data_IF_289863849164
#
_entry.id   IF_289863849164
#
_cell.length_a   1.000
_cell.length_b   1.000
_cell.length_c   1.000
_cell.angle_alpha   90.00
_cell.angle_beta   90.00
_cell.angle_gamma   90.00
#
_symmetry.space_group_name_H-M   'P 1'
#
loop_
_entity.id
_entity.type
_entity.pdbx_description
1 polymer ?
#
# COMPACT_ATOMS: atom_id res chain seq x y z
N UNK A 1 -67.77 29.21 -27.63
CA UNK A 1 -68.16 29.42 -25.90
C UNK A 1 -66.71 28.62 -25.39
N UNK A 2 -66.44 30.01 -24.53
CA UNK A 2 -65.70 29.76 -23.81
C UNK A 2 -65.90 29.93 -22.18
N UNK A 3 -65.50 30.10 -21.14
CA UNK A 3 -64.92 29.37 -20.11
C UNK A 3 -65.26 29.43 -18.34
N UNK A 4 -64.88 28.97 -17.25
CA UNK A 4 -64.97 28.76 -16.28
C UNK A 4 -63.81 28.08 -15.32
N UNK A 5 -62.49 28.77 -15.29
CA UNK A 5 -61.95 29.27 -13.90
C UNK A 5 -61.93 27.54 -12.74
N UNK A 6 -61.40 27.94 -11.90
CA UNK A 6 -60.01 28.60 -11.62
C UNK A 6 -59.53 28.40 -10.22
N UNK A 7 -58.32 28.08 -9.66
CA UNK A 7 -57.88 28.95 -7.98
C UNK A 7 -56.33 27.96 -8.18
N UNK A 8 -54.88 28.25 -8.19
CA UNK A 8 -54.29 29.10 -7.38
C UNK A 8 -53.97 29.65 -6.24
N UNK A 9 -52.59 28.90 -6.25
CA UNK A 9 -51.97 29.47 -4.93
C UNK A 9 -50.46 29.31 -4.93
N UNK A 10 -49.52 30.76 -5.39
CA UNK A 10 -48.33 30.83 -5.17
C UNK A 10 -47.89 31.68 -3.89
N UNK A 11 -47.25 31.64 -2.94
CA UNK A 11 -46.25 32.44 -2.30
C UNK A 11 -44.32 32.11 -2.64
N UNK A 12 -43.74 32.39 -3.43
CA UNK A 12 -42.51 33.48 -3.24
C UNK A 12 -42.36 33.84 -1.42
N UNK A 13 -41.34 33.90 -1.46
CA UNK A 13 -40.32 34.98 -0.75
C UNK A 13 -38.94 34.68 0.37
N UNK A 14 -37.93 34.64 -0.22
CA UNK A 14 -36.55 35.44 0.16
C UNK A 14 -36.18 35.14 1.53
N UNK A 15 -35.33 35.10 1.71
CA UNK A 15 -34.02 35.10 2.98
C UNK A 15 -34.21 36.16 4.26
N UNK A 16 -33.15 36.43 4.69
CA UNK A 16 -31.49 37.16 4.73
C UNK A 16 -30.57 36.71 5.63
N UNK A 17 -29.78 37.10 4.87
CA UNK A 17 -28.09 36.84 5.30
C UNK A 17 -27.95 38.02 7.29
N UNK A 18 -27.31 37.36 8.27
CA UNK A 18 -26.08 37.78 9.09
C UNK A 18 -25.83 37.05 9.57
N UNK A 19 -24.48 37.62 10.19
CA UNK A 19 -23.43 37.07 11.00
C UNK A 19 -23.31 36.91 12.41
N UNK A 20 -22.87 36.27 12.78
CA UNK A 20 -22.12 36.41 14.81
C UNK A 20 -20.89 35.11 14.34
N UNK A 21 -19.74 35.62 14.15
CA UNK A 21 -18.99 36.72 15.76
C UNK A 21 -19.02 36.45 16.72
N UNK A 22 -17.90 35.39 17.58
CA UNK A 22 -17.81 35.64 18.96
C UNK A 22 -16.41 34.78 18.89
N UNK A 23 -15.28 36.73 18.82
CA UNK A 23 -14.12 36.46 19.75
C UNK A 23 -14.06 36.41 21.09
N UNK A 24 -13.05 36.64 21.87
CA UNK A 24 -11.57 36.13 21.91
C UNK A 24 -11.32 36.04 23.28
N UNK A 25 -10.47 35.10 23.61
CA UNK A 25 -9.25 35.81 24.89
C UNK A 25 -9.67 36.28 26.04
N UNK A 26 -9.01 35.70 27.08
CA UNK A 26 -9.34 36.54 28.48
C UNK A 26 -7.87 36.00 29.34
N UNK A 27 -6.61 36.50 29.22
CA UNK A 27 -6.23 37.16 30.32
C UNK A 27 -5.40 36.28 30.92
N UNK A 28 -4.17 36.22 30.82
CA UNK A 28 -3.18 37.14 32.25
C UNK A 28 -3.34 37.29 32.96
N UNK A 29 -2.42 36.73 34.21
CA UNK A 29 -2.30 37.13 35.40
C UNK A 29 -0.41 37.04 35.40
N UNK A 30 -0.09 38.76 35.76
CA UNK A 30 1.49 38.88 35.57
C UNK A 30 1.57 38.56 37.30
N UNK A 31 2.79 38.48 37.34
CA UNK A 31 3.69 38.92 38.62
C UNK A 31 3.65 38.75 40.23
N UNK A 32 4.71 37.88 40.70
CA UNK A 32 5.39 38.97 41.46
C UNK A 32 6.81 38.19 41.78
N UNK A 33 8.26 38.62 41.41
CA UNK A 33 8.83 39.23 42.22
C UNK A 33 8.89 39.05 43.42
N UNK A 34 10.24 38.51 44.69
CA UNK A 34 11.50 38.74 44.75
C UNK A 34 12.51 37.86 45.42
N UNK A 35 13.74 38.23 45.18
CA UNK A 35 14.81 38.27 46.19
C UNK A 35 15.53 37.09 46.06
N UNK A 36 16.87 36.85 45.94
CA UNK A 36 17.97 36.44 47.11
C UNK A 36 19.07 36.12 46.74
N UNK A 37 19.88 36.84 46.68
CA UNK A 37 21.97 36.22 46.13
C UNK A 37 21.86 35.32 47.13
N UNK A 38 22.71 34.20 46.75
CA UNK A 38 24.33 34.11 46.93
C UNK A 38 25.18 33.69 46.30
N UNK A 39 26.45 34.46 46.08
CA UNK A 39 27.83 33.52 45.15
C UNK A 39 28.67 32.52 45.48
N UNK A 40 28.69 31.33 44.80
CA UNK A 40 29.91 30.54 44.68
C UNK A 40 31.08 30.64 45.85
N UNK A 41 32.04 29.22 45.65
CA UNK A 41 32.48 28.65 44.49
C UNK A 41 32.60 27.13 45.02
N UNK A 42 33.58 26.38 44.22
CA UNK A 42 34.02 25.38 44.47
C UNK A 42 33.80 23.83 43.81
N UNK A 43 34.21 22.90 43.34
CA UNK A 43 34.30 21.65 43.44
C UNK A 43 35.34 20.94 41.59
N UNK A 44 35.77 20.90 42.56
CA UNK A 44 37.81 20.14 41.22
C UNK A 44 36.80 18.86 41.13
N UNK A 45 37.30 18.25 39.55
CA UNK A 45 37.78 17.91 39.03
C UNK A 45 37.21 16.05 39.21
N UNK A 46 37.01 15.49 37.89
CA UNK A 46 37.29 14.25 37.51
C UNK A 46 36.39 14.22 36.05
N UNK A 47 37.35 13.29 34.84
CA UNK A 47 37.02 12.98 33.75
C UNK A 47 36.61 11.35 33.84
N UNK A 48 35.87 10.87 33.63
CA UNK A 48 35.38 9.36 33.33
C UNK A 48 34.92 9.60 31.82
N UNK A 49 35.34 9.17 30.90
CA UNK A 49 34.83 8.44 29.62
C UNK A 49 34.25 7.12 30.09
N UNK A 50 33.06 6.75 30.31
CA UNK A 50 32.35 5.61 30.38
C UNK A 50 31.77 4.63 29.10
N UNK A 51 33.01 4.20 28.03
CA UNK A 51 32.22 3.77 27.08
C UNK A 51 31.59 2.53 27.14
N UNK A 52 30.86 2.43 27.56
CA UNK A 52 29.20 1.56 27.60
C UNK A 52 28.85 0.86 26.19
N UNK A 53 29.99 -0.05 25.84
CA UNK A 53 29.21 -0.95 24.48
C UNK A 53 28.00 -1.48 24.96
N UNK A 54 26.72 -0.36 24.38
CA UNK A 54 25.25 -0.94 24.13
C UNK A 54 25.68 -2.18 23.02
N UNK A 55 25.77 -3.36 23.14
CA UNK A 55 25.42 -4.66 21.83
C UNK A 55 23.98 -4.03 21.89
N UNK A 56 23.64 -3.42 20.79
CA UNK A 56 22.36 -3.32 20.15
C UNK A 56 22.11 -4.58 19.34
N UNK A 57 21.76 -5.70 19.86
CA UNK A 57 20.92 -6.65 19.54
C UNK A 57 19.87 -6.07 18.65
N UNK A 58 20.18 -5.73 17.36
CA UNK A 58 19.21 -5.56 16.47
C UNK A 58 18.11 -6.67 16.39
N UNK A 59 17.24 -6.92 17.47
CA UNK A 59 16.58 -7.96 16.82
C UNK A 59 15.30 -7.50 15.74
N UNK A 60 15.68 -7.75 14.76
CA UNK A 60 14.77 -7.98 13.90
C UNK A 60 13.43 -8.36 14.12
N UNK A 61 12.40 -7.52 14.65
CA UNK A 61 10.96 -7.97 14.77
C UNK A 61 10.86 -8.52 13.78
N UNK A 62 11.01 -9.20 12.86
CA UNK A 62 9.98 -10.13 11.92
C UNK A 62 9.11 -11.03 12.67
N UNK A 63 7.74 -10.74 12.59
CA UNK A 63 6.50 -11.61 12.79
C UNK A 63 5.92 -10.42 14.03
N UNK A 64 5.91 -9.26 13.87
CA UNK A 64 4.11 -8.99 14.25
C UNK A 64 3.17 -9.95 13.48
N UNK A 65 2.85 -10.73 14.04
CA UNK A 65 1.75 -11.41 13.71
C UNK A 65 0.12 -10.72 12.96
N UNK A 66 0.16 -10.53 12.29
CA UNK A 66 -1.52 -10.24 11.63
C UNK A 66 -2.59 -11.63 12.34
N UNK A 67 -2.40 -11.57 13.74
CA UNK A 67 -3.48 -12.21 14.05
C UNK A 67 -5.21 -11.35 14.29
N UNK A 68 -5.33 -11.16 13.03
CA UNK A 68 -6.53 -10.40 12.64
C UNK A 68 -7.52 -10.88 11.86
N UNK A 69 -8.73 -10.86 11.44
CA UNK A 69 -9.50 -10.74 10.33
C UNK A 69 -9.63 -9.63 9.68
N UNK A 70 -8.93 -8.99 8.76
CA UNK A 70 -9.12 -7.94 8.27
C UNK A 70 -10.87 -7.95 6.63
N UNK A 71 -11.47 -7.08 6.86
CA UNK A 71 -12.34 -6.68 6.28
C UNK A 71 -12.69 -6.11 5.22
N UNK A 72 -12.45 -5.67 3.76
CA UNK A 72 -12.57 -4.41 3.04
C UNK A 72 -13.21 -4.31 2.36
N UNK A 73 -14.03 -3.39 1.61
CA UNK A 73 -15.07 -2.78 1.01
C UNK A 73 -14.70 -2.96 -0.57
N UNK A 74 -15.54 -3.58 -1.30
CA UNK A 74 -15.49 -3.65 -2.67
C UNK A 74 -16.36 -2.52 -3.17
N UNK A 75 -15.74 -2.16 -4.49
CA UNK A 75 -16.79 -1.29 -5.15
C UNK A 75 -16.69 -1.51 -6.48
N UNK A 76 -17.33 -1.29 -7.31
CA UNK A 76 -17.28 -1.23 -8.94
C UNK A 76 -17.42 -0.26 -9.94
N UNK A 77 -17.51 -0.03 -11.46
CA UNK A 77 -18.33 0.81 -12.05
C UNK A 77 -18.65 -0.24 -13.68
N UNK A 78 -19.35 0.26 -14.08
CA UNK A 78 -19.56 0.05 -15.66
C UNK A 78 -19.62 0.84 -16.32
N UNK A 79 -19.21 2.50 -16.00
CA UNK A 79 -19.11 3.72 -16.51
C UNK A 79 -17.96 4.06 -17.98
N UNK A 80 -18.74 3.85 -18.82
CA UNK A 80 -17.06 4.16 -20.15
C UNK A 80 -16.90 6.01 -19.79
N UNK A 81 -17.12 6.87 -18.89
CA UNK A 81 -16.94 8.06 -18.60
C UNK A 81 -16.47 8.22 -17.08
N UNK A 82 -17.50 9.78 -16.53
CA UNK A 82 -17.10 9.52 -15.13
C UNK A 82 -17.36 8.30 -14.65
N UNK A 83 -16.20 7.51 -13.66
CA UNK A 83 -16.55 5.95 -13.20
C UNK A 83 -17.49 6.66 -11.35
N UNK A 84 -18.67 6.10 -11.67
CA UNK A 84 -19.85 6.25 -10.83
C UNK A 84 -19.95 4.80 -9.67
N UNK A 85 -18.89 4.88 -8.79
CA UNK A 85 -18.53 3.28 -7.99
C UNK A 85 -19.80 3.12 -7.02
N UNK A 86 -19.89 1.69 -7.53
CA UNK A 86 -20.91 1.46 -6.02
C UNK A 86 -20.46 0.13 -5.55
N UNK A 87 -21.41 -0.12 -4.47
CA UNK A 87 -20.76 -1.43 -3.95
C UNK A 87 -21.21 -2.61 -4.55
N UNK A 88 -19.78 -3.66 -4.54
CA UNK A 88 -19.72 -4.67 -5.40
C UNK A 88 -20.36 -6.07 -4.46
N UNK A 89 -19.33 -5.54 -2.90
CA UNK A 89 -19.39 -6.95 -1.59
C UNK A 89 -18.01 -6.18 -1.08
N UNK A 90 -18.00 -7.50 -0.22
CA UNK A 90 -16.71 -7.41 0.49
C UNK A 90 -16.04 -8.58 1.19
N UNK A 91 -14.63 -7.87 1.03
CA UNK A 91 -13.75 -9.14 0.87
C UNK A 91 -13.29 -9.60 2.57
N UNK A 92 -13.26 -10.85 2.65
CA UNK A 92 -12.91 -10.91 4.37
C UNK A 92 -11.52 -11.84 4.65
N UNK A 93 -10.80 -11.14 4.77
CA UNK A 93 -9.25 -11.65 5.18
C UNK A 93 -9.13 -12.42 5.96
N UNK A 94 -9.00 -13.32 6.51
CA UNK A 94 -8.85 -14.40 7.75
C UNK A 94 -7.32 -14.52 7.86
N UNK A 95 -6.51 -14.37 6.99
CA UNK A 95 -4.98 -14.61 7.26
C UNK A 95 -4.23 -14.21 6.11
N UNK A 96 -3.30 -13.41 6.28
CA UNK A 96 -2.66 -12.70 5.20
C UNK A 96 -1.02 -13.91 4.94
N UNK A 97 -0.93 -14.46 5.74
CA UNK A 97 0.25 -15.50 5.24
C UNK A 97 -0.43 -16.90 4.76
N UNK A 98 -1.87 -16.94 5.48
CA UNK A 98 -2.51 -18.54 4.76
C UNK A 98 -3.26 -17.77 3.23
N UNK A 99 -3.29 -17.28 2.70
CA UNK A 99 -3.76 -16.88 1.38
C UNK A 99 -5.63 -17.27 1.76
N UNK A 100 -6.24 -16.44 3.01
CA UNK A 100 -6.95 -17.39 3.08
C UNK A 100 -7.85 -16.15 2.84
N UNK A 101 -8.96 -15.78 1.95
CA UNK A 101 -10.16 -14.97 2.18
C UNK A 101 -11.23 -15.09 1.28
N UNK A 102 -12.39 -14.57 1.39
CA UNK A 102 -13.53 -15.03 0.55
C UNK A 102 -14.50 -13.70 0.17
N UNK A 103 -15.14 -14.10 -0.56
CA UNK A 103 -15.58 -12.80 -1.33
C UNK A 103 -17.45 -12.78 -0.72
N UNK A 104 -18.03 -12.01 -0.47
CA UNK A 104 -19.19 -11.64 -0.37
C UNK A 104 -19.85 -10.80 -0.95
N UNK A 105 -20.67 -11.10 -2.10
CA UNK A 105 -21.25 -10.48 -2.84
C UNK A 105 -22.21 -9.56 -1.97
N UNK A 106 -22.17 -7.91 -2.05
CA UNK A 106 -23.43 -6.92 -1.75
C UNK A 106 -24.64 -7.48 -2.29
N UNK A 107 -25.26 -7.50 -3.28
CA UNK A 107 -26.31 -8.20 -4.06
C UNK A 107 -26.02 -8.68 -5.41
N UNK A 108 -26.49 -8.86 -5.78
CA UNK A 108 -27.25 -9.77 -7.04
C UNK A 108 -27.22 -8.79 -7.69
N UNK A 109 -26.79 -9.14 -9.14
CA UNK A 109 -26.97 -7.78 -10.80
C UNK A 109 -28.51 -7.76 -10.67
N UNK A 110 -28.66 -6.37 -11.37
CA UNK A 110 -30.01 -5.91 -11.41
C UNK A 110 -30.05 -6.13 -13.10
N UNK A 111 -30.95 -6.39 -14.06
CA UNK A 111 -31.38 -6.75 -15.24
C UNK A 111 -30.77 -5.69 -16.47
N UNK A 112 -30.86 -4.27 -15.53
CA UNK A 112 -30.28 -2.91 -15.70
C UNK A 112 -28.56 -3.39 -15.75
N UNK A 113 -27.97 -3.05 -14.53
CA UNK A 113 -26.65 -3.53 -14.78
C UNK A 113 -26.06 -4.58 -15.89
N UNK A 114 -26.80 -5.80 -15.97
CA UNK A 114 -26.29 -6.73 -16.98
C UNK A 114 -26.42 -6.34 -18.37
N UNK A 115 -27.36 -5.45 -18.81
CA UNK A 115 -27.32 -4.64 -19.97
C UNK A 115 -26.62 -3.43 -20.43
N UNK A 116 -26.09 -3.03 -19.23
CA UNK A 116 -25.06 -1.88 -19.08
C UNK A 116 -24.10 -2.58 -19.31
N UNK A 117 -23.74 -3.25 -18.42
CA UNK A 117 -22.23 -4.08 -18.69
C UNK A 117 -22.30 -5.28 -20.06
N UNK A 118 -23.33 -5.79 -20.42
CA UNK A 118 -22.97 -6.22 -21.94
C UNK A 118 -23.02 -5.26 -23.04
N UNK A 119 -23.69 -3.98 -22.88
CA UNK A 119 -23.00 -2.78 -23.82
C UNK A 119 -21.66 -2.46 -23.26
N UNK A 120 -20.92 -2.44 -21.96
CA UNK A 120 -20.07 -2.18 -22.09
C UNK A 120 -18.98 -2.76 -22.38
N UNK A 121 -19.20 -4.67 -22.42
CA UNK A 121 -18.51 -5.21 -23.21
C UNK A 121 -18.62 -5.20 -24.56
N UNK A 122 -19.44 -4.74 -25.56
CA UNK A 122 -19.41 -4.66 -26.68
C UNK A 122 -18.50 -3.47 -27.44
N UNK A 123 -18.52 -2.28 -26.80
CA UNK A 123 -17.76 -1.24 -26.60
C UNK A 123 -16.42 -0.95 -26.41
N UNK A 124 -15.69 -2.31 -26.40
CA UNK A 124 -14.75 -2.85 -25.52
C UNK A 124 -14.07 -1.95 -24.52
N UNK A 125 -15.37 -1.80 -23.35
CA UNK A 125 -15.07 -0.90 -22.42
C UNK A 125 -14.74 -1.05 -21.41
N UNK A 126 -14.16 -0.68 -20.22
CA UNK A 126 -13.33 -0.95 -19.38
C UNK A 126 -13.97 -1.29 -17.98
N UNK A 127 -14.23 -2.58 -17.74
CA UNK A 127 -15.10 -2.61 -16.18
C UNK A 127 -13.89 -2.40 -14.65
N UNK A 128 -14.36 -1.83 -14.03
CA UNK A 128 -13.28 -1.07 -13.23
C UNK A 128 -14.18 -1.56 -11.83
N UNK A 129 -12.73 -1.76 -10.85
CA UNK A 129 -12.95 -1.71 -9.18
C UNK A 129 -12.01 -1.23 -8.53
N UNK A 130 -12.78 -0.46 -7.31
CA UNK A 130 -11.74 -0.10 -6.09
C UNK A 130 -11.68 -0.50 -5.15
N UNK A 131 -10.97 -0.29 -3.78
CA UNK A 131 -10.56 -0.85 -2.49
C UNK A 131 -10.74 0.71 -2.01
N UNK A 132 -11.31 1.23 -1.09
CA UNK A 132 -11.54 2.32 -0.20
C UNK A 132 -10.46 1.69 0.92
N UNK A 133 -8.96 2.61 1.06
CA UNK A 133 -8.38 2.69 2.23
C UNK A 133 -8.77 3.32 3.69
N UNK A 134 -9.29 4.11 3.68
CA UNK A 134 -9.85 4.69 4.90
C UNK A 134 -11.12 4.93 5.08
N UNK A 135 -11.97 4.51 5.71
CA UNK A 135 -13.97 5.22 6.08
C UNK A 135 -13.53 6.81 6.02
N UNK A 136 -14.11 7.93 4.76
CA UNK A 136 -14.14 8.78 4.39
C UNK A 136 -12.73 9.14 3.65
N UNK A 137 -12.32 8.86 4.08
CA UNK A 137 -10.66 9.27 2.91
C UNK A 137 -11.07 9.18 1.32
N UNK A 138 -10.96 10.07 -0.04
CA UNK A 138 -10.79 9.89 -1.02
C UNK A 138 -9.77 8.94 -1.80
N UNK A 139 -8.96 8.30 -0.96
CA UNK A 139 -8.25 7.26 -0.71
C UNK A 139 -8.41 6.30 -1.15
N UNK A 140 -8.33 5.28 -2.74
CA UNK A 140 -8.29 4.30 -2.95
C UNK A 140 -7.12 3.75 -3.88
N UNK A 141 -7.40 2.01 -4.19
CA UNK A 141 -6.45 1.06 -4.85
C UNK A 141 -7.62 0.92 -6.11
N UNK A 142 -7.32 1.02 -7.20
CA UNK A 142 -8.00 0.44 -8.08
C UNK A 142 -7.53 -0.36 -9.39
N UNK A 143 -8.31 -0.52 -9.87
CA UNK A 143 -7.79 -1.57 -11.37
C UNK A 143 -9.20 -1.94 -12.50
N UNK A 144 -8.47 -2.47 -13.43
CA UNK A 144 -9.87 -2.73 -14.55
C UNK A 144 -9.11 -3.58 -15.02
N UNK A 145 -10.11 -4.11 -15.73
CA UNK A 145 -10.23 -5.21 -17.00
C UNK A 145 -11.16 -4.75 -17.92
N UNK A 146 -11.17 -5.45 -19.13
CA UNK A 146 -12.37 -5.35 -20.23
C UNK A 146 -13.47 -5.97 -19.89
N UNK A 147 -14.69 -5.13 -20.00
CA UNK A 147 -15.75 -5.62 -19.73
C UNK A 147 -16.25 -6.87 -20.12
N UNK A 148 -15.93 -7.15 -21.27
CA UNK A 148 -15.95 -8.27 -22.37
C UNK A 148 -15.39 -9.74 -21.51
N UNK A 149 -13.96 -9.16 -20.85
CA UNK A 149 -13.83 -10.66 -19.93
C UNK A 149 -14.20 -10.82 -18.92
N UNK A 150 -15.42 -10.22 -18.28
CA UNK A 150 -15.71 -10.36 -17.14
C UNK A 150 -17.64 -11.31 -17.57
N UNK A 151 -17.89 -10.57 -18.61
CA UNK A 151 -19.20 -11.34 -19.24
C UNK A 151 -18.79 -12.29 -19.80
N UNK A 152 -18.41 -12.68 -20.91
CA UNK A 152 -17.71 -14.01 -21.52
C UNK A 152 -17.20 -14.71 -20.91
N UNK A 153 -16.26 -14.61 -19.52
CA UNK A 153 -16.41 -15.90 -17.98
C UNK A 153 -18.05 -15.74 -17.09
N UNK A 154 -18.90 -15.04 -17.25
CA UNK A 154 -20.32 -15.03 -16.56
C UNK A 154 -20.34 -14.91 -15.06
N UNK A 155 -19.61 -13.87 -14.97
CA UNK A 155 -19.44 -12.84 -13.78
C UNK A 155 -17.91 -13.53 -12.90
N UNK A 156 -17.62 -14.48 -13.74
CA UNK A 156 -16.39 -15.12 -12.81
C UNK A 156 -15.00 -14.48 -13.05
N UNK A 157 -14.95 -13.72 -11.87
CA UNK A 157 -13.48 -13.02 -12.06
C UNK A 157 -12.52 -13.57 -10.98
N UNK A 158 -11.37 -12.93 -10.73
CA UNK A 158 -10.30 -13.46 -9.64
C UNK A 158 -10.18 -11.80 -9.53
N UNK A 159 -9.53 -11.80 -8.03
CA UNK A 159 -9.32 -10.64 -7.46
C UNK A 159 -8.10 -10.61 -6.69
N UNK A 160 -6.83 -10.62 -6.69
CA UNK A 160 -5.49 -10.23 -5.79
C UNK A 160 -5.73 -8.84 -5.21
N UNK A 161 -5.51 -8.99 -3.88
CA UNK A 161 -5.25 -7.79 -3.18
C UNK A 161 -3.58 -7.94 -2.59
N UNK A 162 -2.95 -6.49 -2.96
CA UNK A 162 -1.75 -6.60 -2.11
C UNK A 162 -1.63 -5.95 -1.11
N UNK A 163 -0.73 -6.57 -0.07
CA UNK A 163 -0.82 -6.15 1.00
C UNK A 163 1.17 -5.89 1.29
N UNK A 164 1.44 -4.60 2.12
CA UNK A 164 2.98 -4.28 2.49
C UNK A 164 3.32 -5.40 3.52
N UNK A 165 4.61 -5.31 4.22
CA UNK A 165 4.75 -5.60 5.63
C UNK A 165 4.16 -5.22 6.60
N UNK A 166 3.55 -4.30 7.01
CA UNK A 166 2.87 -3.50 7.57
C UNK A 166 1.05 -4.45 7.62
N UNK A 167 0.61 -4.70 6.47
CA UNK A 167 -0.70 -5.35 6.54
C UNK A 167 -1.56 -4.11 5.87
N UNK A 168 -0.93 -3.25 5.30
CA UNK A 168 -2.22 -2.45 4.74
C UNK A 168 -1.98 -2.70 3.12
N UNK A 169 -3.20 -2.59 2.61
CA UNK A 169 -3.64 -2.42 1.19
C UNK A 169 -2.53 -1.40 0.40
N UNK A 170 -1.27 -2.52 -0.50
CA UNK A 170 -0.67 -1.48 -1.64
C UNK A 170 -2.09 -1.72 -2.84
N UNK A 171 -2.39 -2.47 -3.00
CA UNK A 171 -3.00 -2.29 -4.44
C UNK A 171 -4.09 -3.39 -4.64
N UNK A 172 -5.13 -3.61 -5.50
CA UNK A 172 -5.54 -4.29 -6.44
C UNK A 172 -5.58 -4.64 -7.86
N UNK A 173 -5.51 -5.50 -8.00
CA UNK A 173 -5.71 -6.49 -9.75
C UNK A 173 -6.92 -7.00 -9.59
N UNK A 174 -7.73 -6.68 -10.54
CA UNK A 174 -8.78 -7.93 -11.36
C UNK A 174 -8.46 -8.67 -12.81
N UNK A 175 -9.06 -9.67 -12.94
CA UNK A 175 -9.22 -10.43 -14.20
C UNK A 175 -10.23 -11.70 -13.97
N UNK A 176 -10.49 -11.60 -16.00
CA UNK A 176 -11.79 -12.43 -16.00
C UNK A 176 -11.34 -13.96 -16.05
N UNK A 177 -11.77 -15.06 -15.93
CA UNK A 177 -11.49 -16.34 -15.64
C UNK A 177 -11.55 -16.79 -17.90
N UNK A 178 -11.38 -15.79 -18.64
CA UNK A 178 -11.06 -16.02 -20.01
C UNK A 178 -9.64 -15.29 -20.31
N UNK A 179 -8.94 -15.84 -21.46
CA UNK A 179 -7.31 -15.32 -21.99
C UNK A 179 -7.99 -14.47 -22.78
N UNK A 180 -9.20 -14.01 -23.17
CA UNK A 180 -8.86 -12.98 -24.47
C UNK A 180 -10.81 -13.13 -24.63
N UNK A 181 -11.27 -11.85 -25.46
CA UNK A 181 -12.36 -11.92 -25.50
C UNK A 181 -13.14 -12.62 -26.80
N UNK A 182 -13.39 -12.96 -27.33
CA UNK A 182 -13.61 -13.84 -28.30
C UNK A 182 -15.16 -13.59 -29.36
N UNK A 183 -15.97 -12.24 -28.49
CA UNK A 183 -17.08 -12.43 -28.65
C UNK A 183 -18.43 -13.30 -28.94
N UNK A 184 -18.31 -13.89 -27.68
CA UNK A 184 -19.39 -14.78 -26.89
C UNK A 184 -20.84 -14.15 -26.39
N UNK A 185 -21.65 -13.95 -26.92
CA UNK A 185 -22.93 -13.66 -26.50
C UNK A 185 -23.39 -14.67 -25.36
N UNK A 186 -22.84 -14.34 -24.25
CA UNK A 186 -23.41 -15.02 -22.80
C UNK A 186 -25.03 -14.43 -22.47
N UNK A 187 -25.98 -15.59 -22.36
CA UNK A 187 -27.46 -15.43 -21.54
C UNK A 187 -27.07 -14.63 -20.67
N UNK A 188 -28.33 -13.84 -20.67
CA UNK A 188 -28.60 -13.12 -18.69
C UNK A 188 -28.70 -13.80 -17.89
N UNK A 189 -29.39 -15.24 -18.28
CA UNK A 189 -29.49 -15.78 -16.97
C UNK A 189 -28.08 -16.58 -16.38
N UNK A 190 -27.43 -16.14 -16.95
CA UNK A 190 -25.53 -16.85 -16.15
C UNK A 190 -25.11 -15.95 -16.26
N UNK A 191 -25.69 -14.41 -15.75
CA UNK A 191 -25.41 -13.19 -15.90
C UNK A 191 -25.79 -12.72 -14.29
N UNK A 192 -26.50 -13.44 -13.33
CA UNK A 192 -27.17 -13.09 -12.02
C UNK A 192 -26.53 -12.82 -10.67
N UNK A 193 -25.44 -13.40 -10.90
CA UNK A 193 -24.56 -13.41 -9.50
C UNK A 193 -22.99 -13.41 -9.63
N UNK A 194 -22.36 -12.85 -8.99
CA UNK A 194 -20.59 -12.60 -8.84
C UNK A 194 -20.21 -13.72 -8.36
N UNK A 195 -19.04 -14.42 -9.07
CA UNK A 195 -18.49 -15.79 -8.86
C UNK A 195 -16.93 -15.11 -8.60
N UNK A 196 -16.59 -14.59 -7.71
CA UNK A 196 -15.30 -14.23 -7.42
C UNK A 196 -14.62 -14.92 -6.67
N UNK A 197 -13.50 -15.49 -6.92
CA UNK A 197 -12.04 -15.54 -6.35
C UNK A 197 -10.88 -14.84 -5.59
N UNK A 198 -10.68 -14.70 -4.62
CA UNK A 198 -9.90 -13.70 -4.14
C UNK A 198 -8.72 -14.58 -3.69
N UNK A 199 -7.65 -13.84 -4.12
CA UNK A 199 -5.92 -14.09 -3.59
C UNK A 199 -5.15 -12.61 -3.13
N UNK A 200 -4.60 -13.10 -1.99
CA UNK A 200 -4.14 -12.48 -1.03
C UNK A 200 -2.42 -12.65 -1.33
N UNK A 201 -1.67 -11.73 -1.96
CA UNK A 201 -0.52 -11.46 -2.27
C UNK A 201 0.09 -10.20 -1.16
N UNK A 202 1.15 -10.75 -0.57
CA UNK A 202 2.43 -10.14 0.52
C UNK A 202 4.03 -9.85 0.14
N UNK A 203 4.53 -9.24 0.45
CA UNK A 203 5.19 -8.46 0.39
C UNK A 203 6.32 -9.68 0.87
N UNK A 204 7.58 -10.24 0.18
CA UNK A 204 8.20 -11.34 0.54
C UNK A 204 9.74 -10.56 -0.03
N UNK A 205 10.63 -11.09 1.17
CA UNK A 205 11.67 -10.67 1.69
C UNK A 205 13.06 -11.44 -0.08
N UNK A 206 13.55 -10.60 -0.85
CA UNK A 206 14.18 -11.39 -2.04
C UNK A 206 15.24 -12.15 -1.34
N UNK A 207 15.73 -12.66 -1.95
CA UNK A 207 16.72 -13.43 -1.88
C UNK A 207 18.30 -12.96 -1.46
N UNK A 208 18.92 -13.39 -0.13
CA UNK A 208 19.93 -12.60 0.20
C UNK A 208 21.20 -13.41 -1.11
N UNK A 209 22.02 -12.49 -1.10
CA UNK A 209 23.22 -12.86 -2.48
C UNK A 209 23.95 -14.25 -1.52
N UNK A 210 24.25 -14.59 -2.01
CA UNK A 210 25.21 -16.04 -2.01
C UNK A 210 26.43 -15.53 -1.85
N UNK A 211 27.20 -15.46 -0.10
CA UNK A 211 28.34 -13.99 0.11
C UNK A 211 29.60 -15.26 0.36
N UNK A 212 29.47 -16.45 0.29
CA UNK A 212 29.93 -18.11 1.27
C UNK A 212 31.10 -17.74 0.50
N UNK A 213 30.96 -18.24 -1.23
CA UNK A 213 32.09 -17.83 -2.36
C UNK A 213 33.22 -17.27 -2.02
N UNK A 214 32.38 -15.40 -1.89
CA UNK A 214 33.32 -14.49 -1.70
C UNK A 214 33.84 -14.36 -0.38
N UNK A 215 33.63 -14.43 0.31
CA UNK A 215 34.16 -14.40 2.07
C UNK A 215 35.27 -15.86 1.78
N UNK A 216 34.86 -16.74 1.52
CA UNK A 216 36.43 -18.37 1.22
C UNK A 216 36.92 -17.55 0.32
N UNK A 217 37.04 -17.38 -0.52
CA UNK A 217 38.06 -16.56 -1.47
C UNK A 217 39.00 -15.53 -0.82
N UNK A 218 37.77 -14.50 -0.04
CA UNK A 218 38.63 -13.40 0.90
C UNK A 218 39.32 -13.64 1.83
N UNK A 219 39.24 -14.88 2.04
CA UNK A 219 39.99 -15.43 3.53
C UNK A 219 41.10 -16.23 2.87
N UNK A 220 41.12 -16.75 1.87
CA UNK A 220 42.28 -17.56 0.97
C UNK A 220 42.97 -16.34 0.53
N UNK A 221 42.71 -15.44 -0.20
CA UNK A 221 43.45 -14.47 -0.57
C UNK A 221 44.81 -13.71 1.05
N UNK A 222 43.90 -13.46 2.00
CA UNK A 222 44.35 -12.73 3.51
C UNK A 222 45.47 -13.82 3.87
N UNK A 223 45.00 -15.20 4.03
CA UNK A 223 45.67 -16.36 4.07
C UNK A 223 47.30 -16.26 3.35
N UNK A 224 46.92 -16.28 2.00
CA UNK A 224 48.07 -16.46 1.24
C UNK A 224 48.66 -14.73 1.11
N UNK A 225 48.16 -13.77 1.59
CA UNK A 225 48.94 -12.40 1.93
C UNK A 225 50.04 -12.66 3.11
N UNK A 226 49.59 -13.13 4.19
CA UNK A 226 49.93 -13.50 5.41
C UNK A 226 51.05 -14.77 5.45
N UNK A 227 51.23 -15.59 4.70
CA UNK A 227 52.18 -16.33 4.19
C UNK A 227 53.07 -15.89 3.67
N UNK A 228 52.93 -14.68 2.56
CA UNK A 228 53.92 -14.20 1.83
C UNK A 228 54.62 -12.94 2.48
N UNK A 229 53.79 -12.42 3.76
CA UNK A 229 54.67 -11.60 4.82
C UNK A 229 56.31 -12.10 5.02
N UNK A 230 56.22 -13.23 5.65
CA UNK A 230 57.08 -14.25 6.19
C UNK A 230 58.55 -14.23 4.74
N UNK A 231 58.05 -14.16 3.52
CA UNK A 231 58.83 -14.51 2.77
C UNK A 231 60.05 -12.85 2.44
N UNK A 232 61.30 -12.97 1.56
CA UNK A 232 62.42 -11.86 1.27
C UNK A 232 61.72 -11.04 0.86
N UNK A 233 61.13 -9.38 1.40
CA UNK A 233 60.79 -8.95 1.43
C UNK A 233 61.52 -7.85 0.18
N UNK A 234 62.43 -8.09 -0.43
CA UNK A 234 63.28 -7.42 -1.26
C UNK A 234 62.72 -6.94 -2.35
N UNK A 235 62.61 -5.89 -2.51
CA UNK A 235 61.87 -4.85 -3.12
C UNK A 235 62.42 -5.34 -5.01
N UNK A 236 61.37 -5.89 -6.22
CA UNK A 236 62.48 -6.09 -7.12
C UNK A 236 63.13 -5.33 -7.66
N UNK A 237 63.43 -4.28 -7.47
CA UNK A 237 64.59 -3.27 -8.05
C UNK A 237 65.71 -3.66 -7.44
N UNK A 238 65.72 -4.55 -6.17
CA UNK A 238 66.96 -4.75 -5.41
C UNK A 238 67.37 -6.54 -6.16
N UNK A 239 66.08 -7.38 -6.57
CA UNK A 239 66.94 -8.50 -7.75
C UNK A 239 67.47 -7.86 -8.83
N UNK A 240 67.35 -7.04 -9.15
CA UNK A 240 67.90 -6.59 -10.74
C UNK A 240 69.51 -6.18 -10.51
N UNK A 241 69.89 -5.41 -9.36
CA UNK A 241 71.32 -4.38 -8.88
C UNK A 241 72.07 -5.77 -8.62
N UNK A 242 71.37 -7.09 -8.20
CA UNK A 242 72.70 -8.05 -7.73
C UNK A 242 73.10 -8.94 -8.90
N UNK A 243 72.33 -8.36 -10.26
CA UNK A 243 72.86 -9.23 -11.68
C UNK A 243 74.23 -8.28 -12.39
N UNK A 244 73.73 -6.97 -11.66
CA UNK A 244 74.82 -5.84 -12.05
C UNK A 244 76.36 -6.01 -11.80
N UNK A 245 76.84 -7.00 -10.32
CA UNK A 245 78.34 -6.64 -10.10
C UNK A 245 78.53 -8.23 -10.15
N UNK A 246 78.24 -8.95 -11.31
CA UNK A 246 79.34 -9.87 -11.61
C UNK A 246 79.24 -10.26 -13.20
N UNK A 247 79.66 -9.06 -13.41
CA UNK A 247 79.97 -8.69 -15.03
C UNK A 247 81.49 -7.64 -14.76
#
# INVERSE_FOLDING_TARGET
>A
MSPLRSLKNEFHGKGPYLASLSDPLLEREDSNLTKGNHLNPEAHQHLAINNKHRKQTITLKLDDEFEGSRTLGLEHSFSSGKPEYTKRGTIVIQSLKGNRAQFTPASSMSEEDIDTLKELAKKDGLYRVRIPLKDGSNAFVSSATRACAVVEAGLRDEITVNFDQSGEVLGVSIRGLVPACSGHDVPRANLTAWKTSVEVATTVSGPAPDTQTYIEKMKRDEQEKLKNQDGDNRSFLAKYVSICYHL
#
